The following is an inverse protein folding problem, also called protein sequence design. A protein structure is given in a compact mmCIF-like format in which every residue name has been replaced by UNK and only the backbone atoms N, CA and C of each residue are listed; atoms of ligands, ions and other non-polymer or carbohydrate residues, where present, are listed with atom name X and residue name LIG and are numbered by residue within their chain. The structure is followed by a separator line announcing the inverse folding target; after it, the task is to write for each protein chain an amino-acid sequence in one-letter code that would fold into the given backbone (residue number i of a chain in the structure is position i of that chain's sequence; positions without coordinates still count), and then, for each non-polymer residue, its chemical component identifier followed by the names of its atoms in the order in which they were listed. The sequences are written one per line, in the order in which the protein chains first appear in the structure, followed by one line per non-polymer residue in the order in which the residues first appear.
data_IF_141054564653
#
_entry.id   IF_141054564653
#
_cell.length_a   1.000
_cell.length_b   1.000
_cell.length_c   1.000
_cell.angle_alpha   90.00
_cell.angle_beta   90.00
_cell.angle_gamma   90.00
#
_symmetry.space_group_name_H-M   'P 1'
#
loop_
_entity.id
_entity.type
_entity.pdbx_description
1 polymer ?
#
# COMPACT_ATOMS: atom_id res chain seq x y z
N UNK A 1 -21.29 39.37 3.20
CA UNK A 1 -23.36 38.75 2.38
C UNK A 1 -22.04 37.25 1.65
N UNK A 2 -20.75 36.89 2.41
CA UNK A 2 -20.10 35.66 2.01
C UNK A 2 -19.52 34.68 3.11
N UNK A 3 -20.18 35.43 4.39
CA UNK A 3 -19.27 34.44 5.81
C UNK A 3 -20.73 33.47 5.97
N UNK A 4 -21.33 32.90 4.93
CA UNK A 4 -22.13 31.65 5.89
C UNK A 4 -21.84 30.27 4.71
N UNK A 5 -20.46 30.29 4.05
CA UNK A 5 -20.23 28.74 3.68
C UNK A 5 -19.99 27.86 5.03
N UNK A 6 -21.51 27.65 5.74
CA UNK A 6 -21.51 27.07 6.72
C UNK A 6 -21.75 25.42 6.12
N UNK A 7 -22.03 24.47 7.54
CA UNK A 7 -22.50 23.20 7.76
C UNK A 7 -23.19 22.59 6.57
N UNK A 8 -24.22 23.45 6.23
CA UNK A 8 -25.24 23.07 5.26
C UNK A 8 -24.92 23.31 3.63
N UNK A 9 -23.96 24.32 2.87
CA UNK A 9 -23.81 24.61 2.11
C UNK A 9 -22.82 23.43 1.47
N UNK A 10 -21.72 22.66 2.48
CA UNK A 10 -21.05 21.98 2.46
C UNK A 10 -21.68 20.57 1.82
N UNK A 11 -22.64 20.24 2.81
CA UNK A 11 -23.84 19.42 2.73
C UNK A 11 -24.08 19.47 1.10
N UNK A 12 -25.06 20.37 1.15
CA UNK A 12 -25.50 20.29 -0.58
C UNK A 12 -23.93 19.93 -1.56
N UNK A 13 -22.97 20.62 -1.33
CA UNK A 13 -21.49 20.01 -2.58
C UNK A 13 -21.68 18.79 -2.55
N UNK A 14 -21.43 17.99 -1.24
CA UNK A 14 -21.23 16.35 -0.80
C UNK A 14 -22.34 15.82 -1.21
N UNK A 15 -23.46 15.99 -1.73
CA UNK A 15 -24.98 15.55 -1.97
C UNK A 15 -24.24 15.66 -3.26
N UNK A 16 -24.23 16.38 -4.09
CA UNK A 16 -23.90 16.68 -5.71
C UNK A 16 -22.76 16.09 -6.24
N UNK A 17 -21.77 15.82 -5.38
CA UNK A 17 -20.34 14.82 -5.49
C UNK A 17 -21.03 13.36 -5.41
N UNK A 18 -21.63 13.26 -4.61
CA UNK A 18 -22.64 11.80 -4.26
C UNK A 18 -22.76 11.25 -5.25
N UNK A 19 -24.22 12.49 -5.50
CA UNK A 19 -24.70 12.06 -7.34
C UNK A 19 -23.60 11.51 -8.42
N UNK A 20 -23.21 12.41 -8.71
CA UNK A 20 -22.77 12.48 -9.76
C UNK A 20 -21.40 10.89 -10.16
N UNK A 21 -20.71 10.69 -8.42
CA UNK A 21 -19.59 9.83 -8.62
C UNK A 21 -20.28 8.41 -8.30
N UNK A 22 -21.41 9.28 -7.37
CA UNK A 22 -22.19 7.60 -6.56
C UNK A 22 -21.21 7.05 -5.51
N UNK A 23 -22.23 6.89 -3.99
CA UNK A 23 -22.11 6.38 -3.21
C UNK A 23 -20.27 5.69 -2.39
N UNK A 24 -20.58 4.86 -3.36
CA UNK A 24 -19.41 3.64 -3.49
C UNK A 24 -18.00 4.11 -4.35
N UNK A 25 -18.12 4.92 -5.17
CA UNK A 25 -16.80 5.46 -5.53
C UNK A 25 -16.06 6.41 -5.09
N UNK A 26 -16.87 7.57 -4.09
CA UNK A 26 -16.38 8.29 -3.10
C UNK A 26 -15.25 7.82 -2.23
N UNK A 27 -15.30 6.67 -1.28
CA UNK A 27 -14.38 6.53 -0.53
C UNK A 27 -13.96 5.40 -1.23
N UNK A 28 -14.04 4.91 -2.15
CA UNK A 28 -12.81 4.01 -2.88
C UNK A 28 -11.54 4.73 -3.35
N UNK A 29 -12.18 5.71 -4.00
CA UNK A 29 -11.04 6.79 -4.72
C UNK A 29 -10.56 7.46 -3.30
N UNK A 30 -11.22 7.74 -2.41
CA UNK A 30 -10.36 8.20 -1.42
C UNK A 30 -9.64 7.19 -0.42
N UNK A 31 -9.85 6.29 -0.29
CA UNK A 31 -8.99 4.75 0.31
C UNK A 31 -7.73 5.10 -1.21
N UNK A 32 -7.71 4.84 -1.89
CA UNK A 32 -6.73 4.49 -3.19
C UNK A 32 -5.67 5.63 -2.99
N UNK A 33 -6.33 6.90 -2.81
CA UNK A 33 -5.45 8.16 -3.10
C UNK A 33 -4.75 8.40 -1.23
N UNK A 34 -5.50 8.08 0.01
CA UNK A 34 -5.03 8.40 0.62
C UNK A 34 -3.76 7.01 1.42
N UNK A 35 -4.23 6.01 0.72
CA UNK A 35 -2.98 5.13 0.69
C UNK A 35 -1.73 5.57 -0.17
N UNK A 36 -1.65 6.16 -0.96
CA UNK A 36 -0.84 6.92 -1.60
C UNK A 36 0.24 8.24 -1.07
N UNK A 37 -0.99 9.29 -0.25
CA UNK A 37 -1.02 10.08 0.41
C UNK A 37 0.29 9.62 1.65
N UNK A 38 -0.65 8.40 2.52
CA UNK A 38 0.12 7.64 3.61
C UNK A 38 1.78 7.62 3.27
N UNK A 39 1.81 6.84 2.21
CA UNK A 39 3.48 6.46 1.68
C UNK A 39 3.95 7.50 2.10
N UNK A 40 3.80 8.35 1.32
CA UNK A 40 4.49 9.66 0.64
C UNK A 40 4.15 10.69 2.12
N UNK A 41 3.22 10.74 2.87
CA UNK A 41 3.61 11.62 4.25
C UNK A 41 4.47 10.70 5.70
N UNK A 42 4.32 9.13 5.39
CA UNK A 42 5.41 8.28 5.97
C UNK A 42 7.41 8.68 5.67
N UNK A 43 7.11 8.65 4.32
CA UNK A 43 8.48 9.10 4.04
C UNK A 43 8.84 10.01 4.46
N UNK A 44 8.31 11.18 4.02
CA UNK A 44 8.53 12.80 4.22
C UNK A 44 8.53 13.09 6.07
N UNK A 45 7.71 12.31 6.71
CA UNK A 45 8.35 12.05 7.88
C UNK A 45 9.23 11.61 8.54
N UNK A 46 9.73 10.49 7.75
CA UNK A 46 10.79 9.93 8.32
C UNK A 46 12.29 10.32 7.96
N UNK A 47 12.02 11.59 6.92
CA UNK A 47 12.69 12.51 6.46
C UNK A 47 13.36 13.37 7.61
N UNK A 48 11.92 13.68 8.00
CA UNK A 48 11.83 15.22 9.01
C UNK A 48 12.26 14.51 10.32
N UNK A 49 12.69 13.43 10.58
CA UNK A 49 13.34 12.53 11.51
C UNK A 49 14.50 12.35 11.98
N UNK A 50 14.95 12.21 10.27
CA UNK A 50 16.08 12.33 10.63
C UNK A 50 17.66 13.12 10.92
N UNK A 51 16.79 14.20 10.73
CA UNK A 51 17.42 15.25 11.24
C UNK A 51 17.51 15.78 13.30
N UNK A 52 16.88 14.63 13.46
CA UNK A 52 16.50 14.46 15.21
C UNK A 52 16.87 13.31 15.52
N UNK A 53 17.86 12.49 15.70
CA UNK A 53 17.98 10.87 16.94
C UNK A 53 17.44 10.10 15.67
N UNK A 54 18.34 8.97 15.66
CA UNK A 54 18.43 7.20 16.03
C UNK A 54 17.36 7.08 14.74
N UNK A 55 17.81 5.42 14.39
CA UNK A 55 17.38 4.57 12.92
C UNK A 55 16.38 3.87 13.81
N UNK A 56 14.77 3.78 12.69
CA UNK A 56 13.64 3.23 12.82
C UNK A 56 13.88 1.46 12.21
N UNK A 57 14.21 0.41 13.03
CA UNK A 57 14.33 -0.99 12.38
C UNK A 57 12.97 -1.18 13.07
N UNK A 58 11.93 -1.07 11.71
CA UNK A 58 10.92 -1.20 11.68
C UNK A 58 10.29 -1.57 10.49
N UNK A 59 10.44 -2.36 9.18
CA UNK A 59 9.89 -2.96 8.06
C UNK A 59 10.28 -4.17 7.50
N UNK A 60 11.32 -4.94 8.28
CA UNK A 60 11.63 -6.15 7.84
C UNK A 60 10.83 -7.47 8.27
N UNK A 61 9.63 -7.13 9.12
CA UNK A 61 8.43 -7.99 9.32
C UNK A 61 7.59 -8.57 8.24
N UNK A 62 7.55 -7.87 7.75
CA UNK A 62 6.43 -8.37 6.26
C UNK A 62 7.24 -9.46 5.23
N UNK A 63 8.42 -9.33 5.12
CA UNK A 63 9.37 -9.98 4.66
C UNK A 63 9.10 -11.36 4.72
N UNK A 64 9.07 -12.09 5.53
CA UNK A 64 9.02 -13.38 6.24
C UNK A 64 7.78 -14.56 5.66
N UNK A 65 6.92 -13.92 4.99
CA UNK A 65 5.74 -14.98 4.96
C UNK A 65 5.90 -15.18 3.53
N UNK A 66 6.43 -14.33 2.57
CA UNK A 66 6.97 -14.90 1.08
C UNK A 66 8.05 -15.84 0.80
N UNK A 67 8.67 -15.81 2.16
CA UNK A 67 9.47 -17.26 1.68
C UNK A 67 9.87 -18.62 2.23
N UNK A 68 8.56 -18.53 2.41
CA UNK A 68 7.89 -20.17 3.43
C UNK A 68 7.12 -21.13 2.68
N UNK A 69 6.15 -20.43 1.08
CA UNK A 69 5.78 -21.31 0.45
C UNK A 69 6.23 -21.81 -0.66
N UNK A 70 8.06 -21.55 -1.24
CA UNK A 70 8.81 -22.25 -2.18
C UNK A 70 9.52 -23.37 -1.95
N UNK A 71 9.51 -23.84 -0.47
CA UNK A 71 10.31 -24.79 -0.10
C UNK A 71 9.29 -26.35 -0.32
N UNK A 72 8.72 -26.29 -1.19
CA UNK A 72 7.91 -27.69 -1.05
C UNK A 72 7.31 -28.40 -2.73
N UNK A 73 8.38 -28.37 -3.39
CA UNK A 73 8.65 -29.64 -4.56
C UNK A 73 10.13 -29.35 -4.88
N UNK A 74 10.88 -29.96 -4.27
CA UNK A 74 12.41 -30.87 -4.37
C UNK A 74 12.52 -31.32 -3.45
N UNK A 75 12.24 -33.04 -4.17
CA UNK A 75 13.73 -33.89 -3.73
C UNK A 75 13.95 -34.70 -4.90
N UNK A 76 15.01 -34.31 -5.54
CA UNK A 76 16.11 -35.73 -5.64
C UNK A 76 16.16 -36.72 -6.69
N UNK A 77 16.93 -36.51 -8.04
CA UNK A 77 17.47 -37.44 -8.60
C UNK A 77 18.81 -36.69 -9.03
N UNK A 78 19.49 -36.88 -8.64
CA UNK A 78 20.98 -36.97 -9.00
C UNK A 78 21.17 -38.52 -9.20
N UNK A 79 21.67 -38.94 -10.17
CA UNK A 79 21.93 -40.24 -11.01
C UNK A 79 21.76 -40.66 -12.07
N UNK A 80 22.38 -40.59 -13.16
CA UNK A 80 22.83 -40.95 -14.29
C UNK A 80 23.62 -40.47 -15.45
N UNK A 81 25.45 -40.47 -14.57
CA UNK A 81 26.34 -40.71 -15.36
C UNK A 81 26.52 -41.70 -15.82
N UNK A 82 26.01 -41.89 -17.28
CA UNK A 82 26.55 -43.59 -17.86
C UNK A 82 26.00 -43.61 -19.26
N UNK A 83 26.94 -43.47 -20.17
CA UNK A 83 27.17 -44.09 -21.45
C UNK A 83 25.84 -43.85 -22.66
N UNK A 84 25.68 -43.38 -23.50
CA UNK A 84 24.98 -43.66 -25.00
C UNK A 84 26.07 -42.42 -25.69
N UNK A 85 26.77 -43.31 -26.34
CA UNK A 85 27.09 -44.09 -27.85
C UNK A 85 27.12 -42.79 -28.67
N UNK A 86 27.97 -42.60 -30.16
CA UNK A 86 28.47 -43.21 -31.12
C UNK A 86 28.00 -41.96 -32.12
#
# INVERSE_FOLDING_TARGET
MFGRLGAPEIILILVVVVLLFGAKRLPDMARSFGQSLRILKSETKAMQKDDTDEPPTVHAAAAHQLASESRHTAPEATGANASHRR
#
